data_IF_810501768622
#
_entry.id   IF_810501768622
#
_cell.length_a   1.000
_cell.length_b   1.000
_cell.length_c   1.000
_cell.angle_alpha   90.00
_cell.angle_beta   90.00
_cell.angle_gamma   90.00
#
_symmetry.space_group_name_H-M   'P 1'
#
loop_
_entity.id
_entity.type
_entity.pdbx_description
1 polymer ?
#
# COMPACT_ATOMS: atom_id res chain seq x y z
N UNK A 1 17.82 -2.22 -3.72
CA UNK A 1 16.69 -1.28 -2.29
C UNK A 1 15.12 -2.33 -2.38
N UNK A 2 14.86 -2.38 -1.43
CA UNK A 2 13.71 -2.54 -1.36
C UNK A 2 13.04 -1.61 -1.67
N UNK A 3 11.27 -1.72 -1.73
CA UNK A 3 10.31 -1.15 -1.98
C UNK A 3 9.11 -1.35 -0.75
N UNK A 4 8.68 -0.57 -0.44
CA UNK A 4 7.53 -0.44 0.87
C UNK A 4 6.21 -0.06 0.26
N UNK A 5 4.89 -1.08 -0.06
CA UNK A 5 3.95 -0.58 -0.57
C UNK A 5 3.08 0.11 0.91
N UNK A 6 2.78 1.01 1.00
CA UNK A 6 1.64 1.18 2.39
C UNK A 6 0.14 1.58 1.69
N UNK A 7 -0.58 0.53 2.53
CA UNK A 7 -2.03 0.92 1.64
C UNK A 7 -2.45 1.52 3.08
N UNK A 8 -3.82 2.81 3.07
CA UNK A 8 -4.07 3.16 4.44
C UNK A 8 -5.91 3.11 3.95
N UNK A 9 -6.47 1.83 4.57
CA UNK A 9 -7.72 1.98 4.07
C UNK A 9 -8.47 3.50 4.86
N UNK A 10 -9.52 4.24 4.18
CA UNK A 10 -9.88 5.63 4.62
C UNK A 10 -11.25 5.06 4.85
N UNK A 11 -11.95 4.43 4.76
CA UNK A 11 -13.44 3.54 4.60
C UNK A 11 -14.38 2.89 3.32
N UNK A 12 -14.79 2.28 4.15
CA UNK A 12 -15.44 1.45 3.53
C UNK A 12 -16.79 1.15 2.85
N UNK A 13 -17.28 1.37 1.87
CA UNK A 13 -18.49 1.61 1.16
C UNK A 13 -19.45 0.10 0.78
N UNK A 14 -18.33 -0.95 0.43
CA UNK A 14 -19.05 -1.98 -0.17
C UNK A 14 -18.26 -3.05 0.05
N UNK A 15 -18.65 -3.45 1.40
CA UNK A 15 -17.74 -4.71 2.28
C UNK A 15 -17.57 -5.99 1.80
N UNK A 16 -18.71 -6.22 0.65
CA UNK A 16 -18.72 -7.17 -0.06
C UNK A 16 -17.46 -7.23 -1.34
N UNK A 17 -17.57 -6.13 -1.68
CA UNK A 17 -16.44 -6.40 -3.07
C UNK A 17 -15.03 -6.38 -2.28
N UNK A 18 -14.47 -5.81 -0.79
CA UNK A 18 -13.42 -5.32 -0.25
C UNK A 18 -13.45 -7.24 0.29
N UNK A 19 -14.30 -8.00 0.71
CA UNK A 19 -14.32 -9.16 0.75
C UNK A 19 -13.85 -10.16 -0.47
N UNK A 20 -14.03 -9.95 -1.21
CA UNK A 20 -13.84 -10.61 -2.76
C UNK A 20 -12.15 -10.13 -2.13
N UNK A 21 -12.01 -8.58 -2.46
CA UNK A 21 -10.38 -8.67 -2.98
C UNK A 21 -9.51 -9.39 -2.11
N UNK A 22 -10.19 -9.20 -0.45
CA UNK A 22 -9.19 -10.05 0.68
C UNK A 22 -9.29 -11.43 0.35
N UNK A 23 -10.13 -12.47 -0.36
CA UNK A 23 -9.52 -13.64 -0.91
C UNK A 23 -9.12 -13.76 -1.99
N UNK A 24 -9.64 -12.88 -2.86
CA UNK A 24 -8.59 -13.12 -4.48
C UNK A 24 -7.21 -12.63 -4.57
N UNK A 25 -7.11 -11.55 -3.59
CA UNK A 25 -5.49 -10.48 -3.74
C UNK A 25 -4.36 -11.62 -3.41
N UNK A 26 -4.60 -12.49 -2.45
CA UNK A 26 -2.96 -13.41 -1.69
C UNK A 26 -2.47 -13.74 -3.04
N UNK A 27 -3.38 -15.18 -3.75
CA UNK A 27 -2.47 -15.81 -5.08
C UNK A 27 -2.20 -14.85 -6.10
N UNK A 28 -2.37 -13.45 -6.10
CA UNK A 28 -1.46 -12.21 -7.37
C UNK A 28 0.01 -12.24 -6.89
N UNK A 29 0.32 -12.15 -5.58
CA UNK A 29 1.59 -12.06 -4.98
C UNK A 29 2.30 -13.52 -5.58
N UNK A 30 1.89 -14.77 -6.48
CA UNK A 30 3.07 -15.86 -6.77
C UNK A 30 3.53 -15.28 -7.90
N UNK A 31 4.79 -16.11 -7.79
CA UNK A 31 5.95 -15.14 -8.42
C UNK A 31 6.34 -14.19 -8.28
N UNK A 32 6.31 -13.40 -7.68
CA UNK A 32 6.68 -12.17 -6.81
C UNK A 32 7.42 -12.24 -5.84
N UNK A 33 8.53 -11.14 -5.20
CA UNK A 33 9.27 -11.43 -4.34
C UNK A 33 8.60 -10.16 -3.33
N UNK A 34 7.56 -10.88 -2.34
CA UNK A 34 7.17 -9.79 -1.62
C UNK A 34 7.08 -10.67 -0.03
N UNK A 35 7.02 -9.77 0.56
CA UNK A 35 6.91 -10.06 2.30
C UNK A 35 5.82 -9.07 2.68
N UNK A 36 4.67 -9.65 3.32
CA UNK A 36 3.43 -8.92 3.75
C UNK A 36 3.93 -8.64 5.59
N UNK A 37 4.45 -7.22 5.93
CA UNK A 37 4.64 -7.24 7.07
C UNK A 37 3.62 -7.08 8.08
N UNK A 38 2.48 -6.75 7.93
CA UNK A 38 1.33 -6.33 8.85
C UNK A 38 -0.16 -6.06 7.62
N UNK A 39 -0.87 -6.16 7.84
CA UNK A 39 -2.44 -6.57 7.39
C UNK A 39 -3.27 -6.38 8.14
N UNK A 40 -3.97 -5.13 8.31
CA UNK A 40 -5.06 -4.57 9.29
C UNK A 40 -5.38 -5.11 10.65
N UNK A 41 -3.89 -5.50 11.16
CA UNK A 41 -3.83 -5.20 12.70
C UNK A 41 -3.99 -4.20 13.61
N UNK A 42 -4.34 -4.16 14.93
CA UNK A 42 -4.94 -3.03 15.46
C UNK A 42 -3.24 -2.22 15.26
N UNK A 43 -3.82 -0.78 15.31
CA UNK A 43 -3.15 0.83 14.69
C UNK A 43 -3.55 1.56 15.42
N UNK A 44 -3.19 2.67 15.84
CA UNK A 44 -3.42 3.76 16.36
C UNK A 44 -3.21 5.18 15.77
N UNK A 45 -3.90 5.87 15.62
CA UNK A 45 -3.58 7.09 14.86
C UNK A 45 -2.73 8.02 15.84
N UNK A 46 -1.73 8.21 15.56
CA UNK A 46 -0.95 9.56 16.83
C UNK A 46 -1.32 10.39 16.34
N UNK A 47 -1.20 10.97 15.14
CA UNK A 47 -1.38 12.47 15.07
C UNK A 47 -2.46 12.97 13.08
N UNK A 48 -2.83 13.62 13.20
CA UNK A 48 -3.76 13.50 11.84
C UNK A 48 -4.94 13.56 12.25
N UNK A 49 -5.65 13.40 11.06
CA UNK A 49 -7.22 13.29 10.92
C UNK A 49 -7.58 12.16 10.02
N UNK A 50 -8.78 11.28 11.01
CA UNK A 50 -9.07 10.19 10.24
C UNK A 50 -9.84 10.20 9.43
N UNK A 51 -10.85 9.64 9.11
CA UNK A 51 -10.67 8.12 9.35
C UNK A 51 -9.66 7.00 8.92
N UNK A 52 -9.13 5.91 9.54
CA UNK A 52 -8.66 5.38 9.12
C UNK A 52 -8.88 3.85 9.80
N UNK A 53 -9.14 3.22 8.28
CA UNK A 53 -10.02 2.03 9.03
C UNK A 53 -8.92 0.28 8.81
N UNK A 54 -7.58 0.93 8.39
CA UNK A 54 -7.10 -0.72 8.42
C UNK A 54 -5.52 0.07 8.04
N UNK A 55 -4.64 -0.72 8.06
CA UNK A 55 -3.65 -0.66 7.02
C UNK A 55 -2.63 -1.59 6.95
N UNK A 56 -1.70 -1.66 5.98
CA UNK A 56 -1.23 -3.10 4.97
C UNK A 56 0.41 -2.11 4.59
N UNK A 57 1.35 -3.16 5.17
CA UNK A 57 2.69 -2.58 4.68
C UNK A 57 2.90 -3.67 4.16
N UNK A 58 3.78 -4.21 2.98
CA UNK A 58 4.01 -5.23 2.27
C UNK A 58 5.55 -4.28 1.65
N UNK A 59 6.77 -5.38 1.43
CA UNK A 59 8.00 -5.27 1.27
C UNK A 59 8.12 -6.01 -0.28
N UNK A 60 8.81 -4.92 -1.12
CA UNK A 60 9.15 -5.67 -2.04
C UNK A 60 10.55 -5.42 -2.39
N UNK A 61 11.11 -6.60 -3.70
CA UNK A 61 12.76 -6.74 -3.32
C UNK A 61 13.14 -5.32 -3.69
N UNK A 62 12.13 -4.35 -5.13
CA UNK A 62 12.42 -3.21 -5.25
C UNK A 62 11.30 -2.27 -5.98
N UNK A 63 11.66 -1.11 -6.36
CA UNK A 63 10.27 -0.50 -6.81
C UNK A 63 10.08 -1.22 -7.92
N UNK A 64 10.84 -1.76 -8.99
CA UNK A 64 10.25 -2.44 -10.04
C UNK A 64 9.12 -3.46 -10.00
N UNK A 65 9.67 -4.19 -8.91
CA UNK A 65 9.25 -5.83 -8.87
C UNK A 65 8.13 -5.03 -8.31
N UNK A 66 7.61 -4.04 -7.08
CA UNK A 66 6.07 -3.90 -6.40
C UNK A 66 5.57 -3.35 -7.89
N UNK A 67 5.74 -2.60 -9.08
CA UNK A 67 4.91 -2.09 -10.22
C UNK A 67 4.70 -3.14 -10.86
N UNK A 68 5.88 -4.09 -11.14
CA UNK A 68 5.40 -5.06 -11.94
C UNK A 68 4.16 -5.89 -11.47
N UNK A 69 3.82 -6.05 -10.06
CA UNK A 69 3.28 -6.58 -9.78
C UNK A 69 1.78 -6.09 -9.77
N UNK A 70 1.59 -4.89 -9.50
CA UNK A 70 0.86 -3.81 -9.31
C UNK A 70 0.13 -3.48 -10.76
N UNK A 71 0.90 -3.79 -11.71
CA UNK A 71 0.45 -3.90 -13.08
C UNK A 71 0.24 -4.87 -13.59
N UNK A 72 0.46 -6.11 -12.88
CA UNK A 72 0.13 -6.97 -13.25
C UNK A 72 -1.34 -7.84 -13.75
N UNK A 73 -1.37 -8.34 -15.03
CA UNK A 73 -3.39 -8.89 -15.11
C UNK A 73 -3.86 -9.29 -13.95
N UNK A 74 -3.62 -10.53 -12.89
CA UNK A 74 -3.95 -10.64 -11.71
C UNK A 74 -4.09 -9.64 -10.91
N UNK A 75 -3.19 -9.02 -10.45
CA UNK A 75 -3.78 -7.82 -9.58
C UNK A 75 -4.56 -6.76 -10.09
N UNK A 76 -4.44 -6.36 -11.65
CA UNK A 76 -5.54 -4.87 -11.79
C UNK A 76 -6.99 -5.65 -11.58
N UNK A 77 -7.04 -6.94 -11.70
CA UNK A 77 -8.18 -7.62 -11.99
C UNK A 77 -8.95 -7.40 -10.75
N UNK A 78 -8.44 -7.85 -9.84
CA UNK A 78 -8.54 -7.74 -8.59
C UNK A 78 -8.34 -6.69 -7.38
N UNK A 79 -7.60 -5.97 -7.86
CA UNK A 79 -7.73 -4.55 -7.26
C UNK A 79 -9.01 -3.68 -7.89
N UNK A 80 -9.89 -4.01 -8.42
CA UNK A 80 -11.28 -3.54 -9.06
C UNK A 80 -11.73 -3.94 -7.57
N UNK A 81 -12.29 -4.82 -7.27
CA UNK A 81 -13.12 -4.92 -5.65
C UNK A 81 -12.70 -3.86 -4.95
N UNK A 82 -11.16 -3.70 -4.64
CA UNK A 82 -10.72 -2.81 -3.34
C UNK A 82 -11.23 -1.66 -3.81
N UNK A 83 -11.00 -0.79 -5.21
CA UNK A 83 -11.14 0.17 -5.58
C UNK A 83 -12.75 0.09 -5.75
N UNK A 84 -13.94 -0.37 -5.64
CA UNK A 84 -15.16 -0.43 -5.42
C UNK A 84 -15.68 -0.26 -3.76
N UNK A 85 -14.81 -0.91 -3.60
CA UNK A 85 -15.16 -1.45 -1.82
C UNK A 85 -14.68 -0.45 -1.24
N UNK A 86 -13.83 0.40 -1.10
CA UNK A 86 -13.30 1.16 -0.10
C UNK A 86 -12.51 2.68 -0.75
N UNK A 87 -12.11 3.41 0.26
CA UNK A 87 -11.63 4.44 -0.14
C UNK A 87 -9.67 3.80 0.58
N UNK A 88 -8.98 4.15 -0.31
CA UNK A 88 -7.80 4.09 0.15
C UNK A 88 -6.84 4.88 -0.58
N UNK A 89 -5.66 5.12 0.77
CA UNK A 89 -4.67 6.00 0.10
C UNK A 89 -3.27 4.79 0.28
N UNK A 90 -2.85 5.06 -1.21
CA UNK A 90 -1.39 3.68 -1.44
C UNK A 90 -0.62 4.68 -1.78
N UNK A 91 0.61 4.43 -1.26
CA UNK A 91 1.91 4.82 -1.58
C UNK A 91 3.04 3.54 -1.55
N UNK A 92 3.96 3.99 -2.41
CA UNK A 92 4.92 3.17 -3.00
C UNK A 92 6.40 3.92 -3.12
N UNK A 93 7.10 3.37 -1.91
CA UNK A 93 8.34 3.99 -0.96
C UNK A 93 9.37 3.47 -1.28
N UNK A 94 10.35 3.85 -1.82
CA UNK A 94 11.61 3.32 -2.42
C UNK A 94 12.41 3.35 -0.67
N UNK A 95 13.48 2.07 -0.19
CA UNK A 95 13.29 1.71 1.50
C UNK A 95 14.81 2.36 0.87
N UNK A 96 15.13 2.83 2.36
CA UNK A 96 16.67 2.77 2.80
C UNK A 96 16.46 4.58 3.65
N UNK A 97 17.80 4.59 4.17
CA UNK A 97 18.02 5.61 4.97
C UNK A 97 19.70 6.07 4.59
N UNK A 98 19.90 6.09 3.77
CA UNK A 98 21.34 6.27 2.94
C UNK A 98 21.97 7.43 3.43
N UNK A 99 20.98 8.66 3.11
CA UNK A 99 21.38 9.98 3.10
C UNK A 99 20.87 10.71 4.17
N UNK A 100 21.05 12.21 4.12
CA UNK A 100 20.43 13.01 5.08
C UNK A 100 19.44 13.20 4.57
N UNK A 101 18.43 13.08 5.80
CA UNK A 101 16.80 13.49 5.38
C UNK A 101 16.29 15.17 5.33
N UNK A 102 17.30 15.63 5.48
CA UNK A 102 17.36 17.29 4.55
C UNK A 102 16.98 17.39 3.27
N UNK A 103 18.63 16.15 2.50
CA UNK A 103 18.94 16.25 1.48
C UNK A 103 17.55 15.64 0.28
N UNK A 104 16.63 14.64 1.33
CA UNK A 104 15.46 14.01 0.99
C UNK A 104 14.61 14.50 0.73
N UNK A 105 14.05 15.25 1.58
CA UNK A 105 12.87 16.24 1.79
C UNK A 105 12.62 17.46 1.00
N UNK A 106 11.71 17.31 -0.40
CA UNK A 106 11.35 17.95 -1.38
C UNK A 106 10.97 18.93 -0.61
N UNK A 107 12.15 20.39 -1.68
CA UNK A 107 12.11 21.83 -1.16
C UNK A 107 10.93 22.68 -1.22
N UNK A 108 10.47 22.03 -2.46
CA UNK A 108 9.07 22.57 -2.88
C UNK A 108 8.11 22.34 -1.91
N UNK A 109 8.04 21.22 -0.77
CA UNK A 109 6.82 21.82 -0.31
C UNK A 109 7.25 22.08 1.10
N UNK A 110 8.02 22.99 1.04
CA UNK A 110 8.16 23.63 2.52
C UNK A 110 7.49 25.22 1.95
N UNK A 111 7.26 25.40 1.15
CA UNK A 111 6.16 26.75 0.56
C UNK A 111 5.40 26.53 1.37
N UNK A 112 4.63 28.38 2.05
CA UNK A 112 3.20 27.50 2.64
C UNK A 112 3.08 29.11 1.88
#
# INVERSE_FOLDING_TARGET
MPAYLVYVCQGVSDRKELETYWKDMPPTFMGFDVKLHTAYRPFELLEGEGPVEGVVVAEFSSMEEAKRWYDSPGYVAVRQHRMRGAKYLGLLVDGGVTESIDERMPQTRRKS
#
